data_IF_188270981939
#
_entry.id   IF_188270981939
#
_cell.length_a   1.000
_cell.length_b   1.000
_cell.length_c   1.000
_cell.angle_alpha   90.00
_cell.angle_beta   90.00
_cell.angle_gamma   90.00
#
_symmetry.space_group_name_H-M   'P 1'
#
loop_
_entity.id
_entity.type
_entity.pdbx_description
1 polymer ?
#
# COMPACT_ATOMS: atom_id res chain seq x y z
N UNK A 1 37.49 -30.82 1.08
CA UNK A 1 36.70 -32.13 -0.05
C UNK A 1 35.13 -31.28 0.16
N UNK A 2 34.97 -30.78 -0.79
CA UNK A 2 33.22 -30.20 -0.79
C UNK A 2 32.58 -31.08 -1.04
N UNK A 3 31.55 -31.56 -0.40
CA UNK A 3 30.68 -32.38 -0.62
C UNK A 3 29.40 -31.65 -1.11
N UNK A 4 29.37 -32.73 -3.02
CA UNK A 4 27.98 -31.82 -3.43
C UNK A 4 26.82 -32.73 -2.93
N UNK A 5 25.82 -32.26 -2.32
CA UNK A 5 24.93 -32.50 -2.32
C UNK A 5 23.96 -33.07 -3.55
N UNK A 6 23.73 -34.41 -4.02
CA UNK A 6 23.14 -34.75 -4.97
C UNK A 6 22.20 -34.45 -5.51
N UNK A 7 22.32 -33.24 -6.49
CA UNK A 7 21.20 -33.21 -7.73
C UNK A 7 20.58 -34.68 -8.10
N UNK A 8 19.23 -34.18 -7.86
CA UNK A 8 17.81 -35.36 -7.95
C UNK A 8 18.28 -35.30 -9.68
N UNK A 9 18.72 -36.25 -10.24
CA UNK A 9 18.95 -36.69 -11.86
C UNK A 9 17.41 -37.46 -11.84
N UNK A 10 16.67 -36.69 -12.75
CA UNK A 10 14.91 -37.29 -13.47
C UNK A 10 14.88 -38.50 -14.02
N UNK A 11 16.21 -38.81 -14.18
CA UNK A 11 16.10 -39.71 -14.75
C UNK A 11 16.34 -41.17 -14.57
N UNK A 12 16.34 -41.25 -13.05
CA UNK A 12 16.67 -42.14 -12.07
C UNK A 12 15.54 -42.88 -11.73
N UNK A 13 14.24 -41.96 -11.83
CA UNK A 13 12.86 -42.35 -11.32
C UNK A 13 11.78 -43.50 -12.08
N UNK A 14 11.68 -44.19 -11.60
CA UNK A 14 10.73 -45.65 -12.00
C UNK A 14 9.33 -44.95 -11.85
N UNK A 15 8.61 -44.89 -13.00
CA UNK A 15 7.68 -44.52 -13.09
C UNK A 15 7.23 -42.76 -13.48
N UNK A 16 7.10 -42.72 -15.18
CA UNK A 16 6.57 -40.91 -15.53
C UNK A 16 7.21 -39.71 -14.86
N UNK A 17 7.73 -39.46 -15.36
CA UNK A 17 8.23 -37.46 -15.39
C UNK A 17 7.23 -36.81 -15.25
N UNK A 18 6.31 -36.92 -13.84
CA UNK A 18 5.43 -35.87 -13.82
C UNK A 18 5.92 -34.88 -12.50
N UNK A 19 5.17 -33.43 -12.71
CA UNK A 19 5.13 -33.07 -11.48
C UNK A 19 4.68 -33.37 -10.02
N UNK A 20 3.31 -33.97 -10.34
CA UNK A 20 3.10 -34.24 -9.16
C UNK A 20 3.87 -35.79 -8.50
N UNK A 21 4.65 -36.60 -9.06
CA UNK A 21 5.83 -37.44 -8.74
C UNK A 21 6.84 -36.88 -7.86
N UNK A 22 7.19 -36.11 -8.66
CA UNK A 22 8.41 -35.42 -7.68
C UNK A 22 8.23 -34.47 -6.84
N UNK A 23 6.79 -34.08 -6.98
CA UNK A 23 6.02 -33.17 -5.62
C UNK A 23 5.85 -33.89 -4.46
N UNK A 24 5.33 -35.37 -4.39
CA UNK A 24 5.56 -36.29 -3.49
C UNK A 24 6.68 -36.94 -3.14
N UNK A 25 7.65 -37.18 -3.79
CA UNK A 25 8.73 -37.68 -3.31
C UNK A 25 9.80 -36.17 -2.42
N UNK A 26 9.51 -35.21 -2.85
CA UNK A 26 10.08 -33.65 -2.27
C UNK A 26 9.34 -33.89 -0.63
N UNK A 27 8.37 -33.66 -0.59
CA UNK A 27 7.37 -33.97 0.63
C UNK A 27 7.72 -34.86 1.67
N UNK A 28 7.42 -36.20 1.13
CA UNK A 28 8.03 -37.31 1.84
C UNK A 28 9.54 -37.27 2.14
N UNK A 29 10.63 -36.51 1.57
CA UNK A 29 12.22 -36.71 1.80
C UNK A 29 12.11 -35.98 3.18
N UNK A 30 11.43 -34.33 2.97
CA UNK A 30 11.60 -33.14 3.51
C UNK A 30 11.05 -33.39 5.23
N UNK A 31 9.97 -34.29 5.12
CA UNK A 31 8.68 -34.98 6.55
C UNK A 31 10.44 -36.06 7.51
N UNK A 32 11.06 -36.65 6.33
CA UNK A 32 11.66 -37.56 7.06
C UNK A 32 13.59 -36.73 7.72
N UNK A 33 13.83 -35.72 6.70
CA UNK A 33 14.44 -34.66 7.19
C UNK A 33 14.27 -33.65 8.24
N UNK A 34 13.03 -33.17 8.31
CA UNK A 34 12.60 -32.49 9.58
C UNK A 34 12.45 -33.31 10.80
N UNK A 35 12.13 -34.70 11.14
CA UNK A 35 12.08 -35.42 12.16
C UNK A 35 13.52 -35.83 12.53
N UNK A 36 14.44 -35.36 11.77
CA UNK A 36 16.01 -35.77 12.43
C UNK A 36 16.54 -34.63 12.65
N UNK A 37 15.54 -33.12 12.77
CA UNK A 37 16.08 -31.75 12.78
C UNK A 37 17.10 -31.95 11.86
N UNK A 38 17.53 -31.92 10.62
CA UNK A 38 18.09 -31.40 9.22
C UNK A 38 17.29 -30.42 8.57
N UNK A 39 17.87 -29.61 9.34
CA UNK A 39 16.62 -28.14 9.22
C UNK A 39 17.44 -27.93 7.81
N UNK A 40 18.75 -27.66 7.46
CA UNK A 40 19.34 -27.26 6.20
C UNK A 40 18.79 -28.08 5.45
N UNK A 41 19.25 -29.43 5.76
CA UNK A 41 19.11 -30.36 4.24
C UNK A 41 17.10 -30.31 3.75
N UNK A 42 16.75 -29.84 4.92
CA UNK A 42 15.11 -29.95 4.65
C UNK A 42 14.74 -28.48 3.71
N UNK A 43 15.34 -28.03 4.06
CA UNK A 43 15.46 -26.15 3.26
C UNK A 43 15.75 -26.32 2.01
N UNK A 44 16.67 -26.79 1.84
CA UNK A 44 17.68 -26.78 0.71
C UNK A 44 16.81 -27.87 -0.30
N UNK A 45 16.56 -29.16 0.24
CA UNK A 45 15.31 -29.85 -0.71
C UNK A 45 13.94 -28.90 -1.37
N UNK A 46 13.71 -28.71 -0.44
CA UNK A 46 12.58 -28.04 -0.61
C UNK A 46 12.81 -26.68 -1.54
N UNK A 47 13.84 -25.67 -1.43
CA UNK A 47 14.02 -24.91 -2.69
C UNK A 47 14.07 -25.22 -3.98
N UNK A 48 14.76 -26.77 -3.83
CA UNK A 48 15.14 -27.18 -5.17
C UNK A 48 14.43 -27.55 -6.45
N UNK A 49 13.71 -28.03 -5.26
CA UNK A 49 12.06 -28.64 -5.76
C UNK A 49 11.30 -28.04 -5.98
N UNK A 50 11.16 -26.70 -5.16
CA UNK A 50 10.39 -25.82 -5.44
C UNK A 50 10.62 -25.07 -6.71
N UNK A 51 11.93 -24.79 -6.90
CA UNK A 51 12.22 -24.10 -8.56
C UNK A 51 11.99 -25.20 -9.75
N UNK A 52 12.49 -26.37 -9.49
CA UNK A 52 12.50 -27.59 -10.66
C UNK A 52 10.84 -27.55 -10.63
N UNK A 53 10.52 -27.62 -10.36
CA UNK A 53 8.94 -27.47 -10.27
C UNK A 53 8.23 -26.35 -10.37
N UNK A 54 8.69 -25.12 -10.53
CA UNK A 54 8.04 -23.97 -10.96
C UNK A 54 8.96 -23.56 -12.80
N UNK A 55 9.95 -24.07 -12.52
CA UNK A 55 10.69 -24.50 -14.54
C UNK A 55 9.85 -25.10 -15.07
N UNK A 56 9.39 -26.46 -14.57
CA UNK A 56 8.47 -27.28 -15.12
C UNK A 56 7.07 -26.80 -15.39
N UNK A 57 6.69 -25.42 -14.79
CA UNK A 57 5.22 -24.81 -15.14
C UNK A 57 4.26 -25.68 -14.18
N UNK A 58 4.74 -26.32 -13.00
CA UNK A 58 3.53 -26.67 -12.40
C UNK A 58 3.57 -26.00 -11.13
N UNK A 59 2.85 -24.62 -11.23
CA UNK A 59 2.63 -23.72 -10.31
C UNK A 59 2.33 -24.12 -9.11
N UNK A 60 1.35 -24.53 -8.78
CA UNK A 60 0.49 -25.01 -7.66
C UNK A 60 1.36 -25.97 -6.44
N UNK A 61 2.08 -26.85 -7.45
CA UNK A 61 3.06 -28.14 -7.21
C UNK A 61 4.27 -27.10 -6.31
N UNK A 62 4.70 -26.56 -6.61
CA UNK A 62 6.31 -24.92 -6.44
C UNK A 62 5.62 -24.50 -5.60
N UNK A 63 4.50 -23.88 -5.84
CA UNK A 63 4.13 -22.46 -4.39
C UNK A 63 3.65 -23.45 -2.99
N UNK A 64 3.35 -24.89 -3.14
CA UNK A 64 3.21 -25.99 -1.91
C UNK A 64 4.64 -25.60 -1.20
N UNK A 65 5.54 -26.46 -2.11
CA UNK A 65 7.11 -26.37 -1.40
C UNK A 65 7.65 -25.20 -1.01
N UNK A 66 7.39 -24.23 -1.86
CA UNK A 66 7.40 -22.59 -1.25
C UNK A 66 7.23 -22.32 -0.09
N UNK A 67 5.63 -22.19 0.27
CA UNK A 67 4.84 -22.33 1.72
C UNK A 67 5.52 -23.44 2.69
N UNK A 68 5.86 -24.82 2.43
CA UNK A 68 6.45 -25.54 3.13
C UNK A 68 7.59 -25.41 3.48
N UNK A 69 8.62 -24.49 2.72
CA UNK A 69 9.70 -23.74 3.09
C UNK A 69 9.78 -23.17 3.79
N UNK A 70 8.91 -22.22 4.04
CA UNK A 70 8.34 -21.18 4.88
C UNK A 70 8.09 -21.44 6.10
N UNK A 71 7.35 -22.65 6.21
CA UNK A 71 6.91 -23.46 7.59
C UNK A 71 8.09 -24.29 8.10
N UNK A 72 9.24 -24.50 7.54
CA UNK A 72 10.65 -25.27 8.02
C UNK A 72 11.48 -24.08 8.77
N UNK A 73 11.61 -22.77 7.99
CA UNK A 73 12.30 -21.20 8.67
C UNK A 73 11.70 -21.12 9.74
N UNK A 74 10.14 -21.55 9.80
CA UNK A 74 9.37 -21.22 11.11
C UNK A 74 10.15 -22.08 12.06
N UNK A 75 10.22 -23.28 12.46
CA UNK A 75 10.29 -24.55 12.78
C UNK A 75 11.92 -24.09 13.45
N UNK A 76 12.86 -24.05 12.52
CA UNK A 76 14.16 -23.85 12.58
C UNK A 76 14.32 -22.27 12.97
N UNK A 77 13.52 -21.74 13.48
CA UNK A 77 13.53 -20.05 13.95
C UNK A 77 15.26 -19.55 12.48
N UNK A 78 14.87 -19.43 11.09
CA UNK A 78 15.97 -18.71 10.27
C UNK A 78 15.53 -17.69 9.97
N UNK A 79 16.66 -17.02 10.82
CA UNK A 79 16.79 -15.48 10.71
C UNK A 79 16.05 -14.57 8.99
N UNK A 80 15.85 -13.27 9.05
CA UNK A 80 15.70 -12.68 8.11
C UNK A 80 16.98 -12.25 7.61
N UNK A 81 17.52 -12.99 6.60
CA UNK A 81 18.94 -12.63 6.47
C UNK A 81 19.10 -12.46 4.64
N UNK A 82 20.20 -12.40 3.96
CA UNK A 82 20.37 -12.24 2.38
C UNK A 82 20.14 -13.51 1.80
N UNK A 83 20.42 -14.38 2.33
CA UNK A 83 20.47 -16.05 1.82
C UNK A 83 18.86 -16.61 1.72
N UNK A 84 17.84 -16.47 3.45
CA UNK A 84 17.19 -16.72 3.30
C UNK A 84 16.19 -15.83 2.63
N UNK A 85 16.15 -14.75 2.35
CA UNK A 85 15.51 -13.75 1.57
C UNK A 85 15.73 -13.79 0.04
N UNK A 86 16.84 -14.39 -0.38
CA UNK A 86 17.36 -14.70 -1.78
C UNK A 86 16.71 -15.78 -2.06
N UNK A 87 16.28 -16.86 -1.53
CA UNK A 87 15.42 -18.43 -2.24
C UNK A 87 14.27 -17.74 -1.70
N UNK A 88 13.55 -17.15 -1.47
CA UNK A 88 12.24 -16.70 -1.72
C UNK A 88 11.79 -15.40 -2.64
N UNK A 89 12.96 -14.68 -3.33
CA UNK A 89 12.83 -13.71 -4.16
C UNK A 89 12.99 -14.33 -5.38
N UNK A 90 14.05 -15.41 -5.47
CA UNK A 90 14.08 -16.95 -6.83
C UNK A 90 13.02 -16.96 -7.01
N UNK A 91 12.48 -18.09 -6.08
CA UNK A 91 11.04 -18.64 -6.07
C UNK A 91 10.03 -17.87 -6.58
N UNK A 92 9.58 -16.55 -6.15
CA UNK A 92 8.42 -15.71 -6.68
C UNK A 92 8.59 -14.86 -7.92
N UNK A 93 10.14 -14.79 -8.37
CA UNK A 93 10.74 -14.74 -9.79
C UNK A 93 9.94 -15.67 -10.86
N UNK A 94 9.43 -17.08 -10.06
CA UNK A 94 9.81 -17.86 -11.11
C UNK A 94 8.00 -18.60 -11.28
N UNK A 95 6.85 -18.12 -10.10
CA UNK A 95 5.92 -17.58 -10.22
C UNK A 95 4.79 -16.77 -11.67
N UNK A 96 4.06 -17.33 -12.01
CA UNK A 96 3.22 -16.59 -13.10
C UNK A 96 1.59 -16.79 -12.76
N UNK A 97 1.09 -17.51 -11.62
CA UNK A 97 0.27 -17.63 -11.37
C UNK A 97 -0.30 -17.07 -10.14
N UNK A 98 -1.00 -15.99 -10.37
CA UNK A 98 -1.90 -14.91 -9.34
C UNK A 98 -2.08 -15.49 -7.83
N UNK A 99 -3.08 -16.68 -7.93
CA UNK A 99 -3.37 -17.14 -6.96
C UNK A 99 -2.67 -18.11 -5.95
N UNK A 100 -1.36 -18.53 -6.56
CA UNK A 100 -0.29 -19.45 -5.98
C UNK A 100 0.17 -18.32 -5.97
N UNK A 101 0.74 -17.43 -6.31
CA UNK A 101 1.93 -16.24 -5.71
C UNK A 101 0.97 -15.56 -4.84
N UNK A 102 0.43 -15.20 -4.41
CA UNK A 102 -0.15 -14.81 -3.19
C UNK A 102 -0.01 -15.87 -1.91
N UNK A 103 -0.22 -16.79 -2.12
CA UNK A 103 -0.36 -17.91 -1.03
C UNK A 103 1.33 -17.99 -0.60
N UNK A 104 2.22 -17.61 -1.28
CA UNK A 104 3.92 -17.55 -1.26
C UNK A 104 4.14 -16.34 -0.33
N UNK A 105 2.90 -15.23 -0.89
CA UNK A 105 3.51 -13.85 -0.78
C UNK A 105 3.08 -13.72 0.82
N UNK A 106 2.07 -14.36 1.22
CA UNK A 106 1.38 -13.89 2.20
C UNK A 106 2.19 -15.24 3.43
N UNK A 107 2.62 -16.08 2.96
CA UNK A 107 3.35 -16.96 3.96
C UNK A 107 4.77 -16.23 4.32
N UNK A 108 5.40 -15.75 2.83
CA UNK A 108 6.52 -15.15 3.26
C UNK A 108 7.25 -13.67 4.05
N UNK A 109 5.71 -13.28 3.89
CA UNK A 109 5.44 -11.81 4.79
C UNK A 109 4.87 -12.37 6.05
N UNK A 110 4.12 -13.34 6.61
CA UNK A 110 4.03 -13.51 7.82
C UNK A 110 5.46 -14.22 8.58
N UNK A 111 6.14 -15.14 7.97
CA UNK A 111 7.43 -15.43 8.09
C UNK A 111 8.52 -14.35 8.35
N UNK A 112 8.37 -13.37 7.66
CA UNK A 112 9.00 -12.29 8.00
C UNK A 112 9.03 -11.01 9.33
N UNK A 113 7.31 -11.05 9.54
CA UNK A 113 7.12 -10.51 10.70
C UNK A 113 7.71 -10.94 11.53
N UNK A 114 6.94 -12.43 11.70
CA UNK A 114 7.28 -13.57 13.40
C UNK A 114 8.84 -13.69 13.73
N UNK A 115 9.65 -13.00 12.57
CA UNK A 115 10.93 -13.61 13.11
C UNK A 115 11.76 -11.87 12.76
N UNK A 116 11.52 -10.94 11.95
CA UNK A 116 12.26 -9.15 12.60
C UNK A 116 11.15 -8.88 13.74
N UNK A 117 10.15 -9.44 14.35
CA UNK A 117 9.42 -8.79 15.18
C UNK A 117 9.15 -7.35 14.76
N UNK A 118 8.26 -7.41 13.99
CA UNK A 118 7.94 -6.11 12.78
C UNK A 118 6.94 -6.82 12.37
N UNK A 119 5.57 -5.77 12.81
CA UNK A 119 4.47 -5.58 12.22
C UNK A 119 4.48 -5.55 10.86
N UNK A 120 5.30 -4.53 10.13
CA UNK A 120 5.82 -4.34 8.48
C UNK A 120 6.08 -5.67 8.02
N UNK A 121 6.96 -6.85 8.84
CA UNK A 121 7.80 -7.33 8.36
C UNK A 121 9.75 -6.71 7.99
N UNK A 122 9.92 -7.52 6.53
CA UNK A 122 11.48 -7.01 6.09
C UNK A 122 11.23 -6.18 4.77
N UNK A 123 12.23 -4.98 5.18
CA UNK A 123 12.14 -4.03 3.99
C UNK A 123 11.97 -4.42 2.30
N UNK A 124 13.22 -5.00 3.01
CA UNK A 124 13.96 -5.60 1.03
C UNK A 124 13.11 -6.60 0.59
N UNK A 125 12.41 -7.32 1.17
CA UNK A 125 11.43 -8.82 0.41
C UNK A 125 9.97 -7.68 0.42
N UNK A 126 9.62 -6.39 1.34
CA UNK A 126 8.38 -6.08 0.99
C UNK A 126 8.78 -4.98 -0.71
N UNK A 127 9.91 -4.58 -0.82
CA UNK A 127 10.00 -3.59 -1.51
C UNK A 127 10.28 -4.54 -3.11
N UNK A 128 10.67 -5.61 -2.98
CA UNK A 128 10.76 -6.76 -4.21
C UNK A 128 9.20 -7.10 -4.70
N UNK A 129 8.77 -7.42 -3.45
CA UNK A 129 7.26 -8.07 -3.56
C UNK A 129 6.48 -6.94 -4.27
N UNK A 130 6.60 -5.68 -4.09
CA UNK A 130 5.69 -4.38 -4.72
C UNK A 130 6.43 -4.61 -5.77
N UNK A 131 7.47 -4.44 -6.27
CA UNK A 131 8.02 -4.70 -7.47
C UNK A 131 7.58 -5.39 -8.81
N UNK A 132 7.60 -6.40 -8.18
CA UNK A 132 6.93 -7.80 -8.58
C UNK A 132 5.65 -7.41 -8.74
N UNK A 133 4.54 -7.41 -7.82
CA UNK A 133 3.68 -6.81 -8.07
C UNK A 133 3.06 -5.61 -9.30
N UNK A 134 3.85 -4.85 -8.94
CA UNK A 134 3.69 -3.37 -10.19
C UNK A 134 4.52 -3.98 -11.41
N UNK A 135 5.19 -4.58 -11.72
CA UNK A 135 5.62 -5.35 -13.41
C UNK A 135 5.05 -5.54 -13.95
N UNK A 136 3.61 -6.64 -12.82
CA UNK A 136 2.54 -7.03 -13.39
C UNK A 136 1.02 -6.23 -13.56
N UNK A 137 1.27 -4.80 -13.20
CA UNK A 137 0.53 -3.89 -13.34
C UNK A 137 -1.03 -4.24 -11.78
N UNK A 138 -0.63 -4.80 -11.42
CA UNK A 138 -1.20 -5.05 -9.58
C UNK A 138 -0.77 -4.16 -8.93
N UNK A 139 -1.15 -2.65 -9.64
CA UNK A 139 -1.00 -1.77 -8.68
C UNK A 139 -1.31 -1.40 -7.16
N UNK A 140 -2.46 -1.83 -6.57
CA UNK A 140 -3.14 -1.34 -5.97
C UNK A 140 -2.84 -2.79 -4.89
N UNK A 141 -2.53 -3.87 -5.64
CA UNK A 141 -1.53 -4.98 -4.82
C UNK A 141 -0.05 -4.74 -4.34
N UNK A 142 0.36 -4.24 -5.16
CA UNK A 142 1.52 -3.32 -5.23
C UNK A 142 1.64 -2.42 -4.02
N UNK A 143 0.64 -1.80 -4.07
CA UNK A 143 0.77 -0.18 -3.18
C UNK A 143 0.84 -0.63 -1.63
N UNK A 144 0.22 -1.48 -0.76
CA UNK A 144 0.80 -2.42 0.38
C UNK A 144 2.03 -2.09 0.90
N UNK A 145 2.45 -3.04 -0.38
CA UNK A 145 4.12 -3.57 -0.48
C UNK A 145 4.72 -2.45 -0.39
N UNK A 146 4.68 -1.67 -1.21
CA UNK A 146 6.06 -0.25 -1.22
C UNK A 146 5.63 0.63 0.24
N UNK A 147 4.54 0.99 0.95
CA UNK A 147 3.80 1.48 2.05
C UNK A 147 5.03 0.39 3.15
N UNK A 148 4.84 -0.51 3.62
CA UNK A 148 5.35 -1.01 4.19
C UNK A 148 6.97 -1.18 3.67
N UNK A 149 7.59 -1.52 3.15
CA UNK A 149 9.01 -1.03 2.42
C UNK A 149 9.42 0.54 2.44
N UNK A 150 8.79 1.56 2.48
CA UNK A 150 9.16 2.96 2.01
C UNK A 150 8.87 3.28 3.91
N UNK A 151 7.94 2.47 4.54
CA UNK A 151 8.09 3.09 6.08
C UNK A 151 9.22 2.77 6.92
N UNK A 152 10.18 1.59 6.68
CA UNK A 152 10.76 1.06 7.30
C UNK A 152 12.07 1.21 6.72
N UNK A 153 12.30 1.71 5.29
CA UNK A 153 13.49 2.45 4.12
C UNK A 153 13.17 2.70 3.48
N UNK A 154 14.03 3.82 3.15
CA UNK A 154 13.71 5.15 2.20
C UNK A 154 14.41 4.31 0.99
N UNK A 155 15.01 3.61 0.43
CA UNK A 155 15.45 2.66 -0.45
C UNK A 155 14.68 2.79 -1.73
N UNK A 156 13.22 2.13 -1.24
CA UNK A 156 12.05 2.42 -2.07
C UNK A 156 11.29 3.01 -2.70
N UNK A 157 11.66 3.95 -2.10
CA UNK A 157 10.78 5.42 -1.94
C UNK A 157 10.27 5.93 -3.90
N UNK A 158 11.72 6.03 -4.34
CA UNK A 158 11.48 6.21 -5.77
C UNK A 158 10.88 5.48 -6.33
N UNK A 159 11.03 4.24 -6.08
CA UNK A 159 10.31 2.75 -7.36
C UNK A 159 8.95 3.26 -6.66
N UNK A 160 8.18 3.37 -5.40
CA UNK A 160 7.01 3.61 -5.42
C UNK A 160 6.55 4.84 -5.92
N UNK A 161 6.68 6.16 -5.76
CA UNK A 161 6.88 7.10 -6.66
C UNK A 161 6.56 7.12 -7.95
N UNK A 162 7.44 6.41 -8.54
CA UNK A 162 7.56 5.70 -9.78
C UNK A 162 6.00 4.90 -9.97
N UNK A 163 5.99 4.26 -9.43
CA UNK A 163 4.72 3.11 -9.76
C UNK A 163 3.40 4.17 -9.68
N UNK A 164 2.88 4.90 -8.74
CA UNK A 164 1.64 5.89 -8.79
C UNK A 164 1.60 6.75 -9.63
N UNK A 165 2.74 7.45 -10.22
CA UNK A 165 2.44 7.95 -11.50
C UNK A 165 1.75 7.22 -12.70
N UNK A 166 2.91 5.96 -12.78
CA UNK A 166 2.55 4.96 -13.53
C UNK A 166 0.96 4.37 -13.83
N UNK A 167 0.54 4.32 -12.57
CA UNK A 167 -0.86 3.59 -12.21
C UNK A 167 -1.76 5.19 -12.41
N UNK A 168 -1.24 6.96 -12.02
CA UNK A 168 -2.33 7.28 -12.29
C UNK A 168 -2.29 7.63 -14.25
N UNK A 169 -1.51 7.52 -14.50
CA UNK A 169 -1.10 7.28 -16.51
C UNK A 169 -2.03 6.12 -16.92
N UNK A 170 -2.20 4.82 -16.71
CA UNK A 170 -3.09 3.61 -16.60
C UNK A 170 -4.72 4.16 -16.54
N UNK A 171 -4.79 5.08 -15.27
CA UNK A 171 -6.39 4.73 -15.00
C UNK A 171 -6.69 6.21 -15.76
N UNK A 172 -6.03 7.37 -16.19
CA UNK A 172 -6.43 8.36 -16.93
C UNK A 172 -6.55 8.12 -18.28
N UNK A 173 -5.69 6.95 -18.66
CA UNK A 173 -5.97 6.39 -20.43
C UNK A 173 -7.48 5.94 -20.16
N UNK A 174 -7.64 4.81 -19.28
CA UNK A 174 -8.86 3.99 -18.91
C UNK A 174 -10.40 5.18 -18.91
N UNK A 175 -9.86 6.49 -18.28
CA UNK A 175 -11.04 7.32 -18.12
C UNK A 175 -11.33 8.20 -19.63
N UNK A 176 -10.23 8.35 -20.26
CA UNK A 176 -10.37 8.96 -21.42
C UNK A 176 -10.98 8.13 -22.27
N UNK A 177 -10.49 6.75 -22.30
CA UNK A 177 -10.73 5.67 -23.60
C UNK A 177 -12.78 5.77 -23.25
N UNK A 178 -12.74 5.52 -22.18
CA UNK A 178 -14.51 5.69 -21.91
C UNK A 178 -15.31 6.82 -21.58
N UNK A 179 -15.19 7.70 -21.29
CA UNK A 179 -15.47 9.44 -21.34
C UNK A 179 -15.89 9.85 -22.63
N UNK A 180 -17.54 10.27 -23.06
CA UNK A 180 -17.92 10.72 -24.04
C UNK A 180 -17.51 11.71 -24.15
N UNK A 181 -17.03 12.65 -23.80
CA UNK A 181 -16.49 14.00 -23.86
C UNK A 181 -14.64 13.63 -24.48
N UNK A 182 -14.29 12.50 -24.50
CA UNK A 182 -12.92 12.26 -24.84
C UNK A 182 -11.87 13.15 -24.53
N UNK A 183 -11.60 13.63 -23.23
CA UNK A 183 -10.72 14.51 -22.67
C UNK A 183 -9.41 14.20 -23.17
N UNK A 184 -7.96 14.65 -23.18
CA UNK A 184 -6.95 14.23 -23.20
C UNK A 184 -6.43 13.66 -22.10
N UNK A 185 -5.21 12.51 -22.14
CA UNK A 185 -5.10 12.14 -21.09
C UNK A 185 -4.15 12.77 -20.22
N UNK A 186 -3.56 13.61 -20.83
CA UNK A 186 -2.65 14.28 -19.68
C UNK A 186 -3.76 15.62 -19.08
N UNK A 187 -4.55 15.61 -19.48
CA UNK A 187 -5.19 16.98 -18.63
C UNK A 187 -6.05 15.64 -17.35
N UNK A 188 -6.26 14.94 -17.67
CA UNK A 188 -7.14 13.72 -16.46
C UNK A 188 -5.76 13.55 -15.79
N UNK A 189 -4.83 13.28 -15.90
CA UNK A 189 -3.42 12.91 -15.21
C UNK A 189 -3.74 14.22 -14.64
N UNK A 190 -3.64 15.58 -14.84
CA UNK A 190 -3.33 17.11 -14.20
C UNK A 190 -3.96 16.85 -12.80
N UNK A 191 -5.35 16.38 -13.69
CA UNK A 191 -6.30 16.50 -12.13
C UNK A 191 -6.07 15.47 -11.29
N UNK A 192 -6.03 14.11 -11.76
CA UNK A 192 -6.02 13.28 -10.76
C UNK A 192 -4.54 13.24 -9.91
N UNK A 193 -3.27 13.18 -10.09
CA UNK A 193 -1.88 13.42 -9.59
C UNK A 193 -2.38 13.68 -8.14
N UNK A 194 -2.70 14.80 -7.87
CA UNK A 194 -3.26 14.95 -6.85
C UNK A 194 -3.73 14.07 -5.90
N UNK A 195 -4.96 13.64 -6.10
CA UNK A 195 -5.36 12.15 -5.65
C UNK A 195 -4.41 10.71 -5.64
N UNK A 196 -3.92 10.71 -6.44
CA UNK A 196 -3.07 9.85 -6.49
C UNK A 196 -1.46 9.93 -5.54
N UNK A 197 -1.39 11.15 -5.55
CA UNK A 197 -0.22 11.36 -4.24
C UNK A 197 -0.68 11.44 -2.77
N UNK A 198 -1.83 11.00 -2.45
CA UNK A 198 -2.67 11.32 -1.11
C UNK A 198 -2.54 9.88 -0.53
N UNK A 199 -2.58 8.75 -2.06
CA UNK A 199 -2.20 7.37 -1.51
C UNK A 199 -1.05 7.22 -1.26
N UNK A 200 0.08 7.68 -1.47
CA UNK A 200 1.59 7.55 -1.50
C UNK A 200 1.73 8.20 0.41
N UNK A 201 1.55 9.50 0.29
CA UNK A 201 2.20 9.81 1.73
C UNK A 201 1.18 9.66 3.19
N UNK A 202 -0.40 9.60 2.85
CA UNK A 202 -0.91 9.83 3.71
C UNK A 202 -0.67 8.29 4.85
N UNK A 203 -0.62 7.01 4.08
CA UNK A 203 -0.46 5.88 4.62
C UNK A 203 1.18 5.67 5.47
N UNK A 204 1.93 6.72 4.52
CA UNK A 204 3.25 6.96 5.23
C UNK A 204 3.04 7.65 6.40
N UNK A 205 2.39 8.79 6.55
CA UNK A 205 2.74 9.57 7.78
C UNK A 205 1.77 8.43 9.09
N UNK A 206 0.55 8.17 8.42
CA UNK A 206 0.22 6.88 9.71
C UNK A 206 1.05 5.52 10.04
N UNK A 207 1.96 5.35 8.88
CA UNK A 207 3.24 4.31 9.22
C UNK A 207 4.32 5.11 9.72
N UNK A 208 3.92 6.18 10.71
CA UNK A 208 5.24 7.14 10.94
C UNK A 208 6.31 7.06 10.43
N UNK A 209 6.49 7.37 9.54
CA UNK A 209 7.71 7.72 8.10
C UNK A 209 7.20 9.00 7.49
N UNK A 210 7.72 9.93 8.23
CA UNK A 210 7.20 11.39 7.61
C UNK A 210 8.36 11.81 6.55
N UNK A 211 9.59 11.00 6.83
CA UNK A 211 10.99 11.51 5.64
C UNK A 211 10.66 10.92 4.77
N UNK A 212 10.24 9.72 4.22
CA UNK A 212 9.55 8.90 3.34
C UNK A 212 8.63 9.41 2.37
N UNK A 213 7.21 9.72 3.55
CA UNK A 213 6.54 10.79 2.81
C UNK A 213 7.19 12.00 2.11
N UNK A 214 7.32 12.37 2.69
CA UNK A 214 8.88 13.89 2.43
C UNK A 214 9.30 13.59 0.69
N UNK A 215 9.96 12.96 0.44
CA UNK A 215 11.01 12.42 -0.33
C UNK A 215 9.77 11.69 -1.34
N UNK A 216 8.79 10.86 -1.12
CA UNK A 216 7.84 10.28 -2.17
C UNK A 216 7.24 11.47 -2.75
N UNK A 217 6.82 12.44 -2.00
CA UNK A 217 6.00 13.47 -2.62
C UNK A 217 6.98 14.45 -3.93
N UNK A 218 8.36 14.59 -3.19
CA UNK A 218 9.49 15.18 -3.89
C UNK A 218 9.61 14.03 -5.30
N UNK A 219 10.10 13.12 -5.34
CA UNK A 219 10.13 12.25 -6.39
C UNK A 219 9.58 11.98 -6.97
N UNK A 220 7.54 12.07 -6.80
CA UNK A 220 6.19 11.87 -7.38
C UNK A 220 6.10 13.36 -8.05
N UNK A 221 6.30 14.37 -7.58
CA UNK A 221 6.01 15.70 -8.51
C UNK A 221 7.45 15.83 -9.53
N UNK A 222 8.17 15.16 -9.44
CA UNK A 222 9.33 15.60 -10.23
C UNK A 222 9.19 15.09 -11.21
N UNK A 223 8.32 13.87 -11.15
CA UNK A 223 8.23 12.80 -12.23
C UNK A 223 7.07 13.14 -13.27
N UNK A 224 5.81 13.42 -12.12
CA UNK A 224 4.63 14.59 -12.72
C UNK A 224 4.73 15.81 -13.85
N UNK A 225 5.60 16.44 -13.34
CA UNK A 225 5.76 17.52 -14.28
C UNK A 225 6.90 17.57 -15.19
N UNK A 226 7.70 16.09 -15.49
CA UNK A 226 8.10 16.08 -16.35
C UNK A 226 7.15 15.42 -17.83
N UNK A 227 6.33 14.91 -17.63
CA UNK A 227 5.33 14.49 -18.49
C UNK A 227 3.77 15.58 -18.64
N UNK A 228 4.34 16.64 -17.75
CA UNK A 228 2.46 17.87 -17.78
C UNK A 228 3.93 18.87 -17.23
N UNK A 229 4.56 19.45 -17.67
CA UNK A 229 4.93 20.90 -17.49
C UNK A 229 4.03 21.93 -17.32
N UNK A 230 2.15 21.87 -17.23
CA UNK A 230 1.53 22.92 -17.45
C UNK A 230 0.89 22.59 -15.46
N UNK A 231 1.05 21.78 -15.22
CA UNK A 231 1.70 20.89 -14.04
C UNK A 231 2.14 22.19 -12.69
N UNK A 232 3.02 22.61 -13.33
CA UNK A 232 4.17 23.77 -12.33
C UNK A 232 3.70 25.34 -12.80
N UNK A 233 3.60 25.60 -12.24
CA UNK A 233 3.02 27.67 -12.03
C UNK A 233 4.20 28.08 -12.20
N UNK A 234 4.18 29.15 -12.82
CA UNK A 234 5.29 29.83 -13.36
C UNK A 234 5.94 31.05 -12.16
N UNK A 235 5.83 30.74 -11.34
CA UNK A 235 6.62 31.45 -9.93
C UNK A 235 8.14 30.95 -10.19
N UNK A 236 9.22 31.76 -9.55
CA UNK A 236 10.56 31.58 -9.83
C UNK A 236 11.00 32.34 -8.41
N UNK A 237 12.06 31.40 -7.65
CA UNK A 237 12.35 29.73 -7.97
C UNK A 237 10.99 29.30 -7.87
N UNK A 238 10.67 28.13 -8.76
CA UNK A 238 9.89 27.03 -8.31
C UNK A 238 10.60 25.58 -8.79
N UNK A 239 11.04 24.88 -7.30
CA UNK A 239 10.71 24.62 -6.17
C UNK A 239 10.73 25.92 -5.31
N UNK A 240 9.74 26.44 -4.74
CA UNK A 240 10.13 27.34 -3.58
C UNK A 240 10.99 27.03 -2.06
N UNK A 241 11.44 27.69 -1.64
CA UNK A 241 11.93 27.06 0.01
C UNK A 241 10.33 27.10 0.86
N UNK A 242 10.42 25.85 1.67
CA UNK A 242 9.67 25.84 2.69
C UNK A 242 9.60 26.52 3.59
N UNK A 243 8.61 27.78 4.01
CA UNK A 243 9.05 28.59 5.42
C UNK A 243 7.83 27.45 6.34
N UNK A 244 8.49 27.33 7.34
CA UNK A 244 7.64 26.98 8.97
C UNK A 244 6.92 28.26 9.16
N UNK A 245 5.74 27.53 9.84
CA UNK A 245 4.87 28.74 10.61
C UNK A 245 5.88 28.96 11.54
N UNK A 246 6.57 28.16 12.42
CA UNK A 246 7.30 28.71 13.61
C UNK A 246 8.70 29.12 13.19
N UNK A 247 8.78 30.02 13.18
CA UNK A 247 9.55 30.84 11.83
C UNK A 247 11.09 30.89 13.69
N UNK A 248 12.25 30.66 13.11
CA UNK A 248 13.33 30.73 13.95
C UNK A 248 13.66 29.54 14.91
N UNK A 249 12.64 28.82 14.91
CA UNK A 249 12.56 27.09 15.80
C UNK A 249 12.49 26.38 15.14
N UNK A 250 12.08 26.24 13.98
CA UNK A 250 12.18 24.72 13.07
C UNK A 250 13.49 24.52 12.52
N UNK A 251 14.05 24.02 12.55
CA UNK A 251 15.20 23.30 12.04
C UNK A 251 15.11 22.52 10.57
N UNK A 252 13.50 22.68 9.80
CA UNK A 252 13.30 21.77 8.66
C UNK A 252 13.70 22.44 7.85
N UNK A 253 14.61 22.45 7.09
CA UNK A 253 15.07 22.94 5.17
C UNK A 253 14.30 21.80 4.20
N UNK A 254 13.71 22.41 3.43
CA UNK A 254 12.63 21.56 2.33
C UNK A 254 12.54 22.65 1.35
N UNK A 255 11.96 22.04 -0.10
CA UNK A 255 11.61 22.91 -0.92
C UNK A 255 9.94 22.30 -1.19
N UNK A 256 9.27 23.15 -1.90
CA UNK A 256 7.98 22.65 -2.40
C UNK A 256 7.97 23.19 -3.54
N UNK A 257 7.01 22.62 -4.69
CA UNK A 257 6.67 23.30 -5.97
C UNK A 257 5.46 24.00 -5.90
N UNK A 258 5.27 25.09 -6.13
CA UNK A 258 3.76 25.30 -6.69
C UNK A 258 3.29 25.06 -7.83
N UNK A 259 2.38 23.75 -7.76
CA UNK A 259 1.76 23.69 -8.77
C UNK A 259 0.47 23.92 -8.89
N UNK A 260 -0.36 23.81 -10.04
CA UNK A 260 -1.56 24.28 -10.52
C UNK A 260 -2.78 23.25 -9.83
N UNK A 261 -2.49 22.12 -8.81
CA UNK A 261 -3.13 21.20 -8.61
C UNK A 261 -3.13 21.25 -6.90
N UNK A 262 -4.70 22.22 -6.74
CA UNK A 262 -4.60 22.17 -5.03
C UNK A 262 -4.38 21.05 -4.16
N UNK A 263 -4.46 20.19 -4.50
CA UNK A 263 -4.78 18.50 -3.28
C UNK A 263 -2.70 18.38 -3.35
N UNK A 264 -2.17 18.71 -4.94
CA UNK A 264 -0.57 18.78 -4.51
C UNK A 264 -0.07 20.13 -3.71
N UNK A 265 -0.56 21.14 -3.40
CA UNK A 265 -0.37 22.33 -2.99
C UNK A 265 -0.63 21.84 -1.82
N UNK A 266 -1.67 20.91 -1.21
CA UNK A 266 -2.12 20.60 -0.04
C UNK A 266 -1.35 19.52 0.85
N UNK A 267 -1.12 18.39 0.00
CA UNK A 267 -0.29 17.00 0.60
C UNK A 267 1.52 17.69 0.74
N UNK A 268 2.09 18.38 -0.02
CA UNK A 268 3.88 19.29 0.52
C UNK A 268 3.45 19.81 1.90
N UNK A 269 2.38 20.72 1.79
CA UNK A 269 2.30 21.66 2.87
C UNK A 269 1.94 20.70 4.16
N UNK A 270 1.08 19.27 3.93
CA UNK A 270 0.80 18.63 5.11
C UNK A 270 1.78 17.92 5.74
N UNK A 271 2.42 17.74 4.45
CA UNK A 271 3.95 16.68 4.96
C UNK A 271 5.06 17.40 5.47
N UNK A 272 5.48 18.29 5.09
CA UNK A 272 6.40 19.25 5.21
C UNK A 272 6.00 19.73 7.09
N UNK A 273 4.35 19.88 7.43
CA UNK A 273 4.00 20.56 8.67
C UNK A 273 4.20 19.06 9.70
N UNK A 274 4.34 17.90 9.29
CA UNK A 274 4.70 16.83 9.92
C UNK A 274 5.63 16.29 10.20
N UNK A 275 6.80 16.50 9.18
CA UNK A 275 8.05 16.51 9.22
C UNK A 275 8.71 17.86 10.07
N UNK A 276 8.48 18.87 10.39
CA UNK A 276 8.65 20.02 11.13
C UNK A 276 8.03 19.77 12.44
N UNK A 277 7.30 19.26 12.74
CA UNK A 277 6.88 18.98 13.90
C UNK A 277 7.16 17.60 14.52
N UNK A 278 7.55 16.46 13.89
CA UNK A 278 8.76 15.28 14.08
C UNK A 278 10.18 16.16 14.64
N UNK A 279 10.56 16.91 13.84
CA UNK A 279 12.13 17.54 14.65
C UNK A 279 11.65 17.99 15.30
N UNK A 280 11.25 18.72 16.16
CA UNK A 280 10.87 19.30 17.34
C UNK A 280 11.00 18.59 18.39
N UNK A 281 12.26 19.42 19.21
CA UNK A 281 12.77 18.92 20.75
C UNK A 281 11.57 19.05 21.68
N UNK A 282 10.54 18.53 22.62
CA UNK A 282 9.74 19.06 23.60
C UNK A 282 8.73 19.68 22.83
N UNK A 283 8.43 20.30 23.67
CA UNK A 283 6.27 20.99 23.30
C UNK A 283 6.24 21.62 21.87
N UNK A 284 5.51 20.67 21.05
CA UNK A 284 5.19 21.07 19.66
C UNK A 284 4.57 22.93 19.41
N UNK A 285 5.20 24.05 18.79
CA UNK A 285 4.80 25.36 18.86
C UNK A 285 3.45 25.48 18.22
N UNK A 286 2.58 26.36 18.70
CA UNK A 286 1.40 26.89 18.50
C UNK A 286 1.38 26.52 17.16
N UNK A 287 2.21 27.60 16.76
CA UNK A 287 1.86 28.19 15.08
C UNK A 287 2.13 27.34 14.28
N UNK A 288 2.71 25.76 14.22
CA UNK A 288 2.67 24.47 14.03
C UNK A 288 1.28 23.89 13.80
N UNK A 289 0.46 23.68 15.25
CA UNK A 289 -0.55 23.11 15.33
C UNK A 289 -1.64 23.85 14.65
N UNK A 290 -1.22 25.45 14.77
CA UNK A 290 -2.46 26.56 14.12
C UNK A 290 -2.63 26.13 12.72
N UNK A 291 -1.21 25.87 11.76
CA UNK A 291 -1.46 26.05 10.60
C UNK A 291 -1.70 24.33 9.94
N UNK A 292 -1.44 23.28 10.51
CA UNK A 292 -1.81 22.38 10.64
C UNK A 292 -3.74 22.06 10.39
N UNK A 293 -4.26 22.75 11.53
CA UNK A 293 -5.49 22.92 11.94
C UNK A 293 -6.14 23.97 10.61
N UNK A 294 -5.94 24.72 10.81
CA UNK A 294 -6.10 25.71 9.28
C UNK A 294 -6.06 25.17 7.80
N UNK A 295 -4.71 24.74 7.93
CA UNK A 295 -4.80 23.05 6.48
C UNK A 295 -5.57 22.78 6.34
N UNK A 296 -5.76 21.50 7.02
CA UNK A 296 -6.85 20.30 7.33
C UNK A 296 -8.11 21.21 7.02
N UNK A 297 -8.85 21.98 7.59
CA UNK A 297 -10.04 22.55 7.35
C UNK A 297 -10.04 22.77 6.54
N UNK A 298 -9.50 23.84 5.74
CA UNK A 298 -9.58 24.42 4.29
C UNK A 298 -9.92 23.53 3.21
N UNK A 299 -8.95 22.33 3.26
CA UNK A 299 -9.01 21.55 2.53
C UNK A 299 -10.07 20.42 2.69
N UNK A 300 -10.52 20.08 3.62
CA UNK A 300 -11.80 19.97 4.03
C UNK A 300 -13.36 20.91 3.13
N UNK A 301 -13.06 21.85 3.60
CA UNK A 301 -14.30 22.63 3.44
C UNK A 301 -13.74 22.61 1.63
N UNK A 302 -13.05 22.98 0.93
CA UNK A 302 -12.86 23.09 -0.68
C UNK A 302 -13.72 21.88 -1.05
N UNK A 303 -12.61 20.82 -0.78
CA UNK A 303 -13.47 19.16 -1.33
C UNK A 303 -14.33 18.52 -0.75
N UNK A 304 -15.07 18.77 0.47
CA UNK A 304 -15.70 18.26 1.54
C UNK A 304 -16.85 17.55 0.79
N UNK A 305 -17.68 17.53 -0.95
CA UNK A 305 -18.14 17.05 -1.14
C UNK A 305 -17.27 15.72 -2.01
N UNK A 306 -16.19 15.94 -2.42
CA UNK A 306 -15.53 15.04 -3.61
C UNK A 306 -14.46 14.64 -2.78
N UNK A 307 -14.27 14.55 -1.15
CA UNK A 307 -13.96 13.80 -0.53
C UNK A 307 -14.38 13.24 0.40
N UNK A 308 -13.88 11.29 0.28
CA UNK A 308 -14.32 10.07 0.57
C UNK A 308 -14.38 10.77 2.34
N UNK A 309 -15.08 9.58 3.13
CA UNK A 309 -15.36 9.65 4.49
C UNK A 309 -13.79 9.26 4.80
N UNK A 310 -13.20 8.29 4.65
CA UNK A 310 -11.85 7.78 4.93
C UNK A 310 -11.24 8.91 5.19
N UNK A 311 -10.84 9.66 4.58
CA UNK A 311 -9.33 10.77 4.50
C UNK A 311 -9.63 11.56 5.73
N UNK A 312 -10.85 11.87 6.12
CA UNK A 312 -11.35 12.77 7.27
C UNK A 312 -10.39 11.54 8.79
N UNK A 313 -10.63 10.16 8.76
CA UNK A 313 -10.43 9.13 9.45
C UNK A 313 -8.84 9.43 9.92
N UNK A 314 -8.36 9.59 8.36
CA UNK A 314 -6.69 9.26 8.19
C UNK A 314 -6.04 10.80 8.79
N UNK A 315 -6.41 11.81 8.61
CA UNK A 315 -6.23 13.67 8.87
C UNK A 315 -6.27 13.20 10.12
N UNK A 316 -7.34 13.23 11.00
CA UNK A 316 -7.49 13.13 12.25
C UNK A 316 -6.80 12.06 12.94
N UNK A 317 -6.35 10.94 12.56
CA UNK A 317 -4.98 10.21 13.04
C UNK A 317 -3.50 10.89 12.79
N UNK A 318 -3.32 11.56 11.56
CA UNK A 318 -2.30 12.35 11.70
C UNK A 318 -2.06 13.64 12.44
N UNK A 319 -3.52 14.16 12.62
CA UNK A 319 -3.28 15.35 13.62
C UNK A 319 -3.16 14.82 14.96
N UNK A 320 -3.59 13.32 15.85
CA UNK A 320 -3.50 13.05 17.12
C UNK A 320 -2.13 12.59 17.01
N UNK A 321 -1.63 12.13 16.17
CA UNK A 321 -0.04 11.49 15.88
C UNK A 321 1.14 12.62 16.09
N UNK A 322 0.71 13.61 14.79
CA UNK A 322 2.14 14.59 14.61
C UNK A 322 1.66 15.88 15.74
N UNK A 323 0.78 16.12 16.15
CA UNK A 323 -0.10 17.43 16.41
C UNK A 323 -0.63 17.55 18.12
N UNK A 324 -0.77 16.28 18.26
CA UNK A 324 -1.51 16.02 19.61
C UNK A 324 -2.81 16.62 19.97
N UNK A 325 -3.77 16.99 18.97
CA UNK A 325 -4.88 16.90 18.90
C UNK A 325 -5.37 15.88 18.96
N UNK A 326 -6.87 16.08 19.99
CA UNK A 326 -7.87 15.13 20.09
C UNK A 326 -8.58 15.19 18.99
N UNK A 327 -8.58 13.49 18.47
CA UNK A 327 -9.71 13.22 17.71
C UNK A 327 -11.49 14.08 18.07
N UNK A 328 -12.03 14.52 17.40
CA UNK A 328 -13.26 14.71 17.64
C UNK A 328 -14.18 13.87 18.27
N UNK A 329 -14.61 14.07 19.61
CA UNK A 329 -15.43 12.70 20.11
C UNK A 329 -16.76 12.53 19.52
N UNK A 330 -17.04 11.22 18.71
CA UNK A 330 -18.41 10.89 18.17
C UNK A 330 -19.08 10.96 19.58
N UNK A 331 -20.21 11.81 18.80
CA UNK A 331 -21.59 11.95 19.71
C UNK A 331 -22.12 10.45 19.95
N UNK A 332 -21.92 9.45 19.63
CA UNK A 332 -22.32 8.02 20.24
C UNK A 332 -21.30 7.60 21.35
N UNK A 333 -20.08 8.33 21.58
CA UNK A 333 -19.81 8.23 22.75
C UNK A 333 -19.97 8.74 23.85
N UNK A 334 -20.59 9.57 23.55
CA UNK A 334 -21.25 10.16 25.05
C UNK A 334 -22.23 9.35 25.33
N UNK A 335 -23.13 8.87 24.57
CA UNK A 335 -24.38 7.93 25.77
C UNK A 335 -23.61 7.15 26.57
N UNK A 336 -22.33 6.16 25.59
CA UNK A 336 -21.68 4.85 26.45
C UNK A 336 -20.82 5.65 27.75
N UNK A 337 -20.31 6.76 27.43
CA UNK A 337 -19.43 7.38 28.69
C UNK A 337 -20.08 7.72 29.44
N UNK A 338 -21.00 8.45 29.62
CA UNK A 338 -22.31 8.54 30.48
C UNK A 338 -22.93 7.77 31.07
N UNK A 339 -23.54 6.72 30.13
CA UNK A 339 -23.81 5.38 31.30
C UNK A 339 -22.96 4.75 31.70
N UNK A 340 -21.50 4.47 31.10
CA UNK A 340 -20.60 4.30 31.78
C UNK A 340 -20.09 5.15 33.05
N UNK A 341 -20.08 6.40 33.48
CA UNK A 341 -19.68 7.62 34.04
C UNK A 341 -20.96 7.06 35.40
N UNK A 342 -22.13 6.41 35.12
CA UNK A 342 -23.20 6.39 36.06
C UNK A 342 -23.41 4.99 36.27
N UNK A 343 -22.89 3.82 35.94
CA UNK A 343 -22.64 3.26 36.73
C UNK A 343 -21.75 2.22 37.84
N UNK A 344 -20.49 3.28 37.93
CA UNK A 344 -19.42 2.66 38.82
C UNK A 344 -18.22 3.20 38.77
N UNK A 345 -17.57 4.28 39.47
CA UNK A 345 -16.40 4.64 39.56
C UNK A 345 -15.50 3.46 39.56
N UNK A 346 -13.67 3.26 38.92
CA UNK A 346 -12.94 2.69 39.04
C UNK A 346 -11.90 3.44 38.66
N UNK A 347 -11.37 4.71 38.68
CA UNK A 347 -10.29 5.23 37.86
C UNK A 347 -8.99 4.75 38.01
N UNK A 348 -8.54 3.03 37.61
CA UNK A 348 -7.15 2.60 36.72
C UNK A 348 -6.74 3.26 35.46
N UNK A 349 -5.79 4.26 36.12
CA UNK A 349 -4.77 4.90 35.82
C UNK A 349 -4.01 3.78 35.25
N UNK A 350 -4.07 3.34 33.89
CA UNK A 350 -3.04 2.53 33.03
C UNK A 350 -1.88 3.22 32.57
N UNK A 351 -1.13 3.05 33.35
CA UNK A 351 0.58 3.78 33.06
C UNK A 351 0.97 2.57 31.66
N UNK A 352 1.27 2.76 30.63
CA UNK A 352 1.95 2.14 29.67
C UNK A 352 1.41 1.82 28.10
N UNK A 353 1.89 2.99 27.76
CA UNK A 353 1.18 3.35 26.43
C UNK A 353 2.30 2.78 25.34
N UNK A 354 1.95 1.67 25.36
CA UNK A 354 2.63 0.66 24.20
C UNK A 354 2.42 1.65 23.12
N UNK A 355 2.91 2.12 21.98
CA UNK A 355 2.31 2.84 20.44
C UNK A 355 1.71 1.25 19.98
N UNK A 356 1.13 1.96 19.32
CA UNK A 356 -0.38 0.96 18.99
C UNK A 356 0.26 0.57 17.87
N UNK A 357 0.53 -0.78 17.65
CA UNK A 357 1.25 -2.10 16.39
C UNK A 357 1.03 -1.24 14.97
N UNK A 358 1.97 -0.54 14.59
CA UNK A 358 2.01 -0.13 13.03
C UNK A 358 1.50 -0.88 11.84
N UNK A 359 0.30 -0.89 11.49
CA UNK A 359 -0.52 -1.44 10.13
C UNK A 359 -0.61 -0.52 9.05
N UNK A 360 -0.15 -1.29 7.89
CA UNK A 360 -0.38 -0.34 6.88
C UNK A 360 -1.79 -0.22 6.25
N UNK A 361 -2.34 1.01 6.51
CA UNK A 361 -3.39 1.32 5.92
C UNK A 361 -3.45 2.22 4.23
N UNK A 362 -3.86 1.17 3.54
CA UNK A 362 -4.10 1.50 2.20
C UNK A 362 -5.60 2.59 1.98
N UNK A 363 -5.71 3.75 1.00
CA UNK A 363 -6.76 4.15 0.65
C UNK A 363 -7.25 2.80 -0.11
N UNK A 364 -8.70 3.29 -0.22
CA UNK A 364 -9.83 2.31 -1.05
C UNK A 364 -9.33 2.29 -2.28
N UNK A 365 -9.35 0.95 -3.10
CA UNK A 365 -9.22 0.74 -4.61
C UNK A 365 -9.91 1.58 -5.25
N UNK A 366 -9.42 2.46 -5.89
CA UNK A 366 -10.28 3.16 -7.18
C UNK A 366 -11.03 2.30 -8.30
N UNK A 367 -11.90 2.60 -8.47
CA UNK A 367 -13.23 1.76 -9.48
C UNK A 367 -12.19 1.95 -10.55
N UNK A 368 -12.60 0.63 -11.27
CA UNK A 368 -12.49 0.85 -13.02
C UNK A 368 -13.51 1.34 -13.85
N UNK A 369 -12.74 2.81 -14.24
CA UNK A 369 -13.52 3.45 -15.24
C UNK A 369 -13.81 2.77 -16.44
N UNK A 370 -13.30 0.99 -16.44
CA UNK A 370 -14.48 0.52 -17.64
C UNK A 370 -15.23 -0.29 -17.29
N UNK A 371 -15.77 -0.19 -16.01
CA UNK A 371 -16.85 -0.71 -15.03
C UNK A 371 -17.65 0.16 -14.79
N UNK A 372 -17.95 1.58 -14.93
CA UNK A 372 -18.50 2.28 -14.86
C UNK A 372 -19.45 2.71 -15.39
N UNK A 373 -19.22 2.35 -17.05
CA UNK A 373 -20.35 2.80 -18.09
C UNK A 373 -21.74 1.79 -18.26
N UNK A 374 -21.58 1.16 -17.85
CA UNK A 374 -22.41 -0.23 -17.47
C UNK A 374 -23.73 -0.24 -16.80
N UNK A 375 -24.28 0.89 -16.50
CA UNK A 375 -25.27 0.92 -15.43
C UNK A 375 -26.09 2.41 -15.37
N UNK A 376 -26.07 2.90 -16.39
CA UNK A 376 -27.33 3.95 -16.28
C UNK A 376 -28.90 3.48 -17.16
N UNK A 377 -29.07 2.40 -16.90
CA UNK A 377 -30.47 1.89 -16.98
C UNK A 377 -31.60 3.09 -16.61
N UNK A 378 -31.56 4.08 -16.80
CA UNK A 378 -32.69 4.84 -16.34
C UNK A 378 -33.88 4.08 -16.83
N UNK A 379 -34.44 3.64 -15.79
CA UNK A 379 -35.74 2.95 -15.96
C UNK A 379 -37.00 4.05 -17.02
N UNK A 380 -37.78 3.82 -18.05
CA UNK A 380 -38.25 4.49 -18.77
C UNK A 380 -39.08 4.20 -17.80
N UNK A 381 -39.66 5.98 -17.51
CA UNK A 381 -40.82 6.06 -16.92
C UNK A 381 -42.09 5.82 -17.36
N UNK A 382 -43.11 5.09 -16.60
CA UNK A 382 -44.13 4.21 -17.11
C UNK A 382 -44.95 5.15 -18.02
N UNK A 383 -45.04 5.23 -19.07
CA UNK A 383 -45.64 5.51 -20.04
C UNK A 383 -47.88 5.65 -19.48
N UNK A 384 -48.09 6.67 -19.02
CA UNK A 384 -49.53 7.10 -18.81
C UNK A 384 -50.41 6.51 -19.61
N UNK A 385 -51.05 5.62 -19.02
CA UNK A 385 -52.29 4.78 -19.88
C UNK A 385 -53.38 6.11 -19.69
N UNK A 386 -53.33 7.13 -20.41
CA UNK A 386 -54.60 8.29 -20.65
C UNK A 386 -54.74 8.53 -22.21
N UNK A 387 -54.10 7.38 -23.06
CA UNK A 387 -54.88 7.57 -24.28
C UNK A 387 -55.58 6.18 -25.18
N UNK A 388 -55.97 5.50 -24.28
CA UNK A 388 -56.28 4.47 -25.48
C UNK A 388 -58.12 4.24 -24.18
N UNK A 389 -58.90 5.21 -24.33
CA UNK A 389 -60.22 5.10 -24.14
C UNK A 389 -60.63 6.71 -25.17
N UNK A 390 -60.20 6.84 -26.44
CA UNK A 390 -60.99 7.50 -27.88
C UNK A 390 -61.52 6.65 -28.89
N UNK A 391 -62.48 5.52 -28.52
CA UNK A 391 -63.01 5.24 -30.18
C UNK A 391 -64.12 3.86 -29.45
N UNK A 392 -64.77 3.75 -29.44
CA UNK A 392 -66.53 2.96 -29.18
C UNK A 392 -67.40 3.64 -28.74
N UNK A 393 -67.89 4.32 -29.72
CA UNK A 393 -69.39 4.34 -29.24
C UNK A 393 -69.92 5.78 -30.11
N UNK A 394 -69.90 5.80 -31.54
CA UNK A 394 -70.98 6.29 -32.20
C UNK A 394 -71.38 5.68 -33.58
N UNK A 395 -71.47 4.66 -33.88
CA UNK A 395 -72.38 4.46 -34.87
C UNK A 395 -73.18 3.10 -34.96
#
# INVERSE_FOLDING_TARGET
MTSTVGTIDPSTVPGGSGGYELHQKIRTKTVRLLKKEKYADAIQVLFDGSMQLLEMNEQGSGCDLAVYLLDAYKMSQTPVDDTSRSRITDILSKTNAEFWRKKVIQAAVQWSIDQSHNTLGDAKLRLFIAELLAKDQQFYLAEKHYIAACALDQQGVPSFAAMLNRWNTSYATAIADTDSSNPSVDSVRRVLSGTFSLRGWIPLLIAHAPEAAMQFLHDYIEEAIKDNETLLLPVKPNPKEYKSPAMGISTLSTTIYATANPTLNFSQNAVALACDAQRQNGRLPEEIKAAWNQLVRQYMQENGSAIEPYLYEYLSQISATYFGMAPPRKTTDMLSSMLSGMMGGGNSSASGSELPAVSVKQLPNPSDPRKSGGNSSEKPLPASEADDLMDDEMD
#
